data_IF_088954960740
#
_entry.id   IF_088954960740
#
_cell.length_a   1.000
_cell.length_b   1.000
_cell.length_c   1.000
_cell.angle_alpha   90.00
_cell.angle_beta   90.00
_cell.angle_gamma   90.00
#
_symmetry.space_group_name_H-M   'P 1'
#
loop_
_entity.id
_entity.type
_entity.pdbx_description
1 polymer ?
#
# COMPACT_ATOMS: atom_id res chain seq x y z
N UNK A 1 28.43 -18.42 62.54
CA UNK A 1 28.24 -18.06 61.45
C UNK A 1 29.03 -18.35 60.02
N UNK A 2 28.17 -18.75 58.88
CA UNK A 2 29.26 -19.73 57.90
C UNK A 2 30.39 -19.04 57.00
N UNK A 3 31.44 -20.33 57.14
CA UNK A 3 31.92 -20.50 55.84
C UNK A 3 31.69 -20.65 54.66
N UNK A 4 31.52 -19.88 53.55
CA UNK A 4 31.47 -20.06 51.74
C UNK A 4 32.07 -20.58 51.30
N UNK A 5 32.65 -21.56 50.74
CA UNK A 5 33.80 -22.11 49.65
C UNK A 5 32.98 -22.07 48.35
N UNK A 6 33.42 -21.19 47.67
CA UNK A 6 32.81 -21.41 46.13
C UNK A 6 33.37 -22.43 45.80
N UNK A 7 32.73 -23.11 44.90
CA UNK A 7 33.46 -24.87 43.79
C UNK A 7 32.16 -24.64 42.84
N UNK A 8 33.24 -24.27 41.60
CA UNK A 8 32.51 -24.58 40.50
C UNK A 8 33.52 -24.23 39.65
N UNK A 9 34.56 -25.49 38.94
CA UNK A 9 34.01 -26.60 37.45
C UNK A 9 33.26 -25.88 36.90
N UNK A 10 34.76 -25.84 35.56
CA UNK A 10 34.65 -26.42 34.20
C UNK A 10 33.62 -26.04 33.42
N UNK A 11 34.17 -25.48 32.15
CA UNK A 11 33.50 -25.67 30.74
C UNK A 11 34.03 -26.51 30.58
N UNK A 12 33.28 -27.55 30.30
CA UNK A 12 33.68 -29.01 29.68
C UNK A 12 33.10 -28.22 27.99
N UNK A 13 34.17 -28.62 27.24
CA UNK A 13 33.83 -29.30 25.69
C UNK A 13 32.56 -29.72 25.47
N UNK A 14 31.97 -28.49 24.38
CA UNK A 14 30.79 -29.73 23.46
C UNK A 14 31.75 -29.55 21.77
N UNK A 15 31.99 -30.38 21.54
CA UNK A 15 32.44 -30.63 20.15
C UNK A 15 31.46 -31.71 19.87
N UNK A 16 30.76 -31.61 19.33
CA UNK A 16 30.03 -33.22 18.35
C UNK A 16 29.33 -32.61 17.16
N UNK A 17 29.87 -32.31 16.25
CA UNK A 17 29.93 -33.27 14.99
C UNK A 17 29.09 -33.93 13.84
N UNK A 18 29.59 -33.87 12.83
CA UNK A 18 28.87 -34.72 11.53
C UNK A 18 28.01 -33.68 10.71
N UNK A 19 28.26 -34.07 9.63
CA UNK A 19 28.90 -35.01 8.63
C UNK A 19 28.81 -34.01 7.17
N UNK A 20 29.53 -34.23 6.49
CA UNK A 20 29.72 -33.82 4.71
C UNK A 20 30.61 -35.49 4.01
N UNK A 21 29.43 -35.77 2.87
CA UNK A 21 29.65 -37.46 3.03
C UNK A 21 28.94 -36.93 1.14
N UNK A 22 29.57 -36.40 0.63
CA UNK A 22 28.81 -36.85 -0.84
C UNK A 22 29.61 -36.64 -1.65
N UNK A 23 30.43 -38.09 -2.11
CA UNK A 23 31.21 -38.47 -3.08
C UNK A 23 30.78 -39.66 -3.89
N UNK A 24 30.15 -39.45 -4.97
CA UNK A 24 30.15 -40.59 -5.56
C UNK A 24 29.69 -39.64 -7.17
N UNK A 25 30.94 -39.47 -7.92
CA UNK A 25 31.07 -39.43 -9.18
C UNK A 25 30.65 -40.87 -9.89
N UNK A 26 30.08 -40.60 -11.15
CA UNK A 26 29.77 -42.12 -11.94
C UNK A 26 29.22 -41.70 -13.39
N UNK A 27 30.10 -41.31 -14.10
CA UNK A 27 29.48 -41.41 -15.51
C UNK A 27 28.59 -41.61 -16.23
N UNK A 28 27.49 -40.45 -16.91
CA UNK A 28 26.61 -40.85 -17.52
C UNK A 28 26.08 -39.85 -18.49
N UNK A 29 26.69 -40.07 -20.01
CA UNK A 29 26.31 -39.88 -21.36
C UNK A 29 25.79 -38.12 -21.32
N UNK A 30 26.58 -37.72 -22.46
CA UNK A 30 26.01 -36.45 -22.82
C UNK A 30 24.92 -36.80 -23.99
N UNK A 31 23.91 -36.59 -23.30
CA UNK A 31 22.57 -37.12 -24.87
C UNK A 31 22.45 -35.18 -24.98
N UNK A 32 22.42 -34.61 -25.77
CA UNK A 32 22.34 -33.42 -26.48
C UNK A 32 20.48 -33.93 -26.64
N UNK A 33 20.15 -32.86 -26.20
CA UNK A 33 18.52 -32.55 -26.17
C UNK A 33 18.65 -31.30 -27.10
N UNK A 34 18.00 -31.71 -27.85
CA UNK A 34 17.69 -30.33 -29.31
C UNK A 34 16.33 -29.96 -28.79
N UNK A 35 16.67 -28.48 -28.32
CA UNK A 35 15.56 -27.76 -27.82
C UNK A 35 14.71 -27.79 -29.31
N UNK A 36 13.94 -28.16 -29.29
CA UNK A 36 12.78 -27.80 -30.19
C UNK A 36 11.87 -26.56 -29.99
N UNK A 37 12.00 -24.87 -30.45
CA UNK A 37 10.99 -24.29 -30.08
C UNK A 37 10.05 -23.91 -30.46
N UNK A 38 8.89 -23.95 -29.42
CA UNK A 38 7.24 -23.89 -30.12
C UNK A 38 7.42 -22.98 -30.98
N UNK A 39 6.74 -22.66 -32.34
CA UNK A 39 6.41 -21.40 -32.22
C UNK A 39 5.70 -20.24 -31.24
N UNK A 40 5.84 -19.24 -31.04
CA UNK A 40 5.15 -18.54 -30.24
C UNK A 40 4.13 -17.81 -31.16
N UNK A 41 3.31 -17.93 -31.13
CA UNK A 41 2.33 -17.19 -32.56
C UNK A 41 2.08 -15.74 -31.31
N UNK A 42 2.57 -14.92 -32.33
CA UNK A 42 2.63 -13.51 -31.80
C UNK A 42 1.63 -12.94 -31.39
N UNK A 43 1.10 -13.06 -30.13
CA UNK A 43 -0.42 -12.96 -29.94
C UNK A 43 0.00 -11.67 -29.18
N UNK A 44 -0.79 -9.92 -29.97
CA UNK A 44 -0.88 -8.53 -29.67
C UNK A 44 -1.42 -9.10 -28.49
N UNK A 45 -1.11 -9.17 -27.18
CA UNK A 45 -2.19 -8.50 -26.41
C UNK A 45 -1.86 -7.12 -26.52
N UNK A 46 -2.88 -6.29 -27.10
CA UNK A 46 -3.32 -5.27 -26.65
C UNK A 46 -3.45 -5.20 -25.17
N UNK A 47 -2.58 -4.35 -24.43
CA UNK A 47 -3.07 -4.02 -23.13
C UNK A 47 -4.26 -3.48 -23.13
N UNK A 48 -5.20 -3.98 -21.73
CA UNK A 48 -6.46 -3.00 -21.70
C UNK A 48 -6.30 -1.70 -21.66
N UNK A 49 -7.17 -0.84 -22.73
CA UNK A 49 -7.09 0.13 -22.74
C UNK A 49 -8.10 0.87 -21.63
N UNK A 50 -7.35 1.30 -20.72
CA UNK A 50 -8.30 1.68 -19.40
C UNK A 50 -9.31 2.83 -20.21
N UNK A 51 -10.69 1.93 -20.34
CA UNK A 51 -11.53 2.84 -20.88
C UNK A 51 -11.97 3.90 -19.90
N UNK A 52 -11.86 5.35 -20.29
CA UNK A 52 -12.21 6.25 -19.23
C UNK A 52 -13.15 6.15 -18.58
N UNK A 53 -13.71 5.87 -17.41
CA UNK A 53 -14.62 5.83 -16.35
C UNK A 53 -14.52 6.77 -16.30
N UNK A 54 -15.47 7.39 -17.29
CA UNK A 54 -16.10 8.88 -17.12
C UNK A 54 -16.76 9.22 -15.83
N UNK A 55 -15.79 9.72 -15.31
CA UNK A 55 -16.27 9.68 -13.26
C UNK A 55 -17.88 10.02 -13.13
N UNK A 56 -18.48 9.59 -12.47
CA UNK A 56 -19.52 9.93 -12.05
C UNK A 56 -19.92 10.97 -12.15
N UNK A 57 -20.99 11.87 -13.17
CA UNK A 57 -21.48 13.46 -12.98
C UNK A 57 -21.81 13.41 -11.00
N UNK A 58 -20.91 14.13 -10.93
CA UNK A 58 -21.28 14.13 -9.71
C UNK A 58 -22.37 16.13 -9.29
N UNK A 59 -23.41 15.73 -8.88
CA UNK A 59 -24.13 17.03 -8.95
C UNK A 59 -23.33 17.94 -8.18
N UNK A 60 -23.70 19.33 -8.44
CA UNK A 60 -23.64 20.39 -7.91
C UNK A 60 -23.71 20.36 -6.33
N UNK A 61 -22.77 20.73 -5.61
CA UNK A 61 -22.80 20.03 -4.54
C UNK A 61 -22.10 18.42 -3.59
N UNK A 62 -21.89 18.05 -4.81
CA UNK A 62 -21.70 16.32 -4.44
C UNK A 62 -20.23 16.33 -3.92
N UNK A 63 -19.67 14.91 -3.60
CA UNK A 63 -18.43 14.62 -2.99
C UNK A 63 -17.55 15.39 -3.85
N UNK A 64 -16.76 15.39 -5.06
CA UNK A 64 -16.29 15.71 -6.05
C UNK A 64 -16.13 17.38 -6.30
N UNK A 65 -17.29 17.85 -6.27
CA UNK A 65 -17.91 19.56 -5.98
C UNK A 65 -17.10 19.78 -4.72
N UNK A 66 -17.45 19.05 -3.87
CA UNK A 66 -16.97 19.64 -2.83
C UNK A 66 -15.00 19.77 -2.71
N UNK A 67 -15.05 18.65 -3.15
CA UNK A 67 -13.92 18.12 -2.93
C UNK A 67 -12.72 18.98 -4.00
N UNK A 68 -12.61 20.02 -5.21
CA UNK A 68 -12.09 20.45 -5.99
C UNK A 68 -12.43 22.02 -5.39
N UNK A 69 -13.54 22.51 -5.04
CA UNK A 69 -14.02 23.65 -5.00
C UNK A 69 -13.07 23.89 -3.20
N UNK A 70 -13.16 23.38 -2.26
CA UNK A 70 -12.44 22.80 -1.06
C UNK A 70 -10.54 23.36 -1.11
N UNK A 71 -10.43 22.95 -2.41
CA UNK A 71 -8.68 23.16 -2.85
C UNK A 71 -8.07 21.62 -2.52
N UNK A 72 -8.73 20.40 -2.36
CA UNK A 72 -8.53 19.20 -2.31
C UNK A 72 -7.69 18.50 -3.51
N UNK A 73 -8.05 19.21 -4.68
CA UNK A 73 -7.56 19.17 -6.03
C UNK A 73 -5.82 19.70 -6.05
N UNK A 74 -5.66 21.06 -5.48
CA UNK A 74 -4.25 21.67 -5.61
C UNK A 74 -3.17 20.63 -5.11
N UNK A 75 -3.79 19.71 -4.33
CA UNK A 75 -2.61 18.47 -3.13
C UNK A 75 -2.46 17.50 -3.76
N UNK A 76 -3.84 16.69 -4.38
CA UNK A 76 -4.00 15.73 -4.93
C UNK A 76 -4.93 15.41 -6.21
N UNK A 77 -4.19 14.32 -6.56
CA UNK A 77 -4.94 13.48 -7.78
C UNK A 77 -6.12 12.75 -7.59
N UNK A 78 -6.71 12.87 -8.75
CA UNK A 78 -7.76 11.93 -9.18
C UNK A 78 -8.01 11.91 -10.41
N UNK A 79 -7.48 11.32 -11.40
CA UNK A 79 -7.05 11.07 -12.79
C UNK A 79 -9.29 10.76 -13.31
N UNK A 80 -9.25 11.27 -14.51
CA UNK A 80 -10.63 11.95 -14.60
C UNK A 80 -10.72 13.24 -14.06
N UNK A 81 -10.57 13.71 -13.73
CA UNK A 81 -11.20 14.85 -13.14
C UNK A 81 -9.65 16.37 -13.08
N UNK A 82 -10.49 17.31 -12.83
CA UNK A 82 -9.75 18.61 -12.63
C UNK A 82 -8.64 18.46 -11.66
N UNK A 83 -8.78 17.85 -10.57
CA UNK A 83 -7.49 17.25 -9.63
C UNK A 83 -6.67 16.90 -10.32
N UNK A 84 -5.42 17.66 -10.27
CA UNK A 84 -3.98 17.67 -10.54
C UNK A 84 -3.08 17.86 -9.80
N UNK A 85 -3.18 17.71 -8.61
CA UNK A 85 -1.73 18.05 -7.07
C UNK A 85 -0.97 16.66 -7.09
N UNK A 86 0.07 16.80 -7.12
CA UNK A 86 0.78 15.87 -6.62
C UNK A 86 2.17 16.28 -5.55
N UNK A 87 1.64 17.14 -4.49
CA UNK A 87 1.81 17.37 -3.21
C UNK A 87 1.84 16.11 -2.06
N UNK A 88 0.79 15.57 -2.28
CA UNK A 88 0.14 14.65 -1.78
C UNK A 88 -0.25 13.39 -2.61
N UNK A 89 -0.50 12.63 -1.94
CA UNK A 89 -0.79 10.75 -2.86
C UNK A 89 -1.98 11.25 -3.76
N UNK A 90 -1.96 10.74 -5.12
CA UNK A 90 -2.91 9.86 -5.76
C UNK A 90 -4.41 9.61 -5.34
N UNK A 91 -5.06 10.15 -4.97
CA UNK A 91 -6.19 9.41 -4.82
C UNK A 91 -7.19 8.37 -5.75
N UNK A 92 -6.91 8.53 -6.92
CA UNK A 92 -7.46 7.41 -8.03
C UNK A 92 -8.25 6.29 -7.74
N UNK A 93 -7.55 5.71 -7.06
CA UNK A 93 -7.98 4.18 -6.21
C UNK A 93 -8.13 4.37 -5.01
N UNK A 94 -8.22 5.41 -4.00
CA UNK A 94 -8.29 5.26 -2.48
C UNK A 94 -9.15 4.34 -1.92
N UNK A 95 -10.67 4.01 -2.64
CA UNK A 95 -11.54 3.33 -2.31
C UNK A 95 -11.17 1.73 -2.18
N UNK A 96 -10.38 1.29 -3.27
CA UNK A 96 -9.46 -0.23 -3.40
C UNK A 96 -8.72 -0.38 -2.44
N UNK A 97 -7.69 0.77 -1.62
CA UNK A 97 -6.93 0.50 -0.62
C UNK A 97 -7.87 -0.24 1.35
N UNK A 98 -6.71 -1.27 1.51
CA UNK A 98 -7.08 -1.37 2.60
C UNK A 98 -6.75 -0.40 3.95
N UNK A 99 -6.05 0.73 3.88
CA UNK A 99 -6.19 1.49 4.73
C UNK A 99 -5.56 2.83 4.36
N UNK A 100 -5.58 4.41 5.34
CA UNK A 100 -5.20 5.64 4.50
C UNK A 100 -4.33 6.00 5.76
N UNK A 101 -3.81 7.41 5.70
CA UNK A 101 -3.15 7.75 6.44
C UNK A 101 -1.52 7.37 6.75
N UNK A 102 -1.34 6.59 5.29
CA UNK A 102 -0.27 5.52 5.65
C UNK A 102 0.08 4.43 6.45
N UNK A 103 -1.23 3.71 6.58
CA UNK A 103 -1.46 2.32 7.19
C UNK A 103 -2.05 2.78 8.76
N UNK A 104 -1.87 3.73 9.06
CA UNK A 104 -2.56 4.16 10.74
C UNK A 104 -4.20 4.04 10.78
N UNK A 105 -4.87 3.97 10.03
CA UNK A 105 -6.10 3.89 10.13
C UNK A 105 -6.69 2.84 8.67
N UNK A 106 -7.81 2.01 8.94
CA UNK A 106 -8.77 1.53 8.00
C UNK A 106 -9.41 2.10 7.25
N UNK A 107 -9.59 1.78 6.45
CA UNK A 107 -10.03 2.50 4.79
C UNK A 107 -11.59 2.57 4.87
N UNK A 108 -12.42 3.16 6.00
CA UNK A 108 -13.85 3.13 5.92
C UNK A 108 -14.46 4.69 5.85
N UNK A 109 -15.29 5.19 5.48
CA UNK A 109 -16.05 6.50 5.11
C UNK A 109 -15.65 7.55 6.54
N UNK A 110 -15.99 6.37 7.58
CA UNK A 110 -15.98 7.59 8.99
C UNK A 110 -14.48 7.57 9.09
N UNK A 111 -13.37 7.13 9.08
CA UNK A 111 -12.48 7.10 9.07
C UNK A 111 -11.43 7.82 7.89
N UNK A 112 -11.75 8.19 6.63
CA UNK A 112 -11.89 9.38 5.79
C UNK A 112 -11.95 10.39 6.18
N UNK A 113 -13.35 10.35 6.68
CA UNK A 113 -14.05 11.52 7.45
C UNK A 113 -13.41 12.17 8.59
N UNK A 114 -13.11 11.45 9.24
CA UNK A 114 -12.16 12.01 10.77
C UNK A 114 -10.60 12.47 10.14
N UNK A 115 -9.98 11.48 9.71
CA UNK A 115 -8.86 11.76 8.82
C UNK A 115 -8.82 13.50 7.92
N UNK A 116 -9.92 13.87 7.35
CA UNK A 116 -10.00 14.91 6.70
C UNK A 116 -9.94 15.98 7.73
N UNK A 117 -11.32 15.59 8.77
CA UNK A 117 -11.45 17.30 9.44
C UNK A 117 -10.21 17.41 10.43
N UNK A 118 -9.38 16.64 11.30
CA UNK A 118 -8.86 17.01 12.30
C UNK A 118 -7.10 15.03 12.05
N UNK A 119 -6.57 15.78 10.78
CA UNK A 119 -5.15 14.67 10.58
C UNK A 119 -4.20 15.00 11.61
N UNK A 120 -3.73 16.13 11.54
CA UNK A 120 -2.92 16.57 13.16
C UNK A 120 -3.24 15.49 14.30
N UNK A 121 -4.21 15.40 14.54
CA UNK A 121 -4.37 14.68 15.85
C UNK A 121 -4.36 12.55 15.47
N UNK A 122 -4.72 13.02 14.39
CA UNK A 122 -4.36 11.12 14.17
C UNK A 122 -3.03 11.03 13.75
N UNK A 123 -2.12 11.53 12.97
CA UNK A 123 -1.05 11.76 12.61
C UNK A 123 -0.28 12.72 13.00
N UNK A 124 0.92 12.87 14.34
CA UNK A 124 1.39 14.10 14.22
C UNK A 124 2.89 14.24 13.16
N UNK A 125 2.97 15.58 12.50
CA UNK A 125 3.45 15.54 11.83
C UNK A 125 3.38 15.99 10.59
N UNK A 126 1.92 15.54 10.35
CA UNK A 126 0.90 15.41 9.07
C UNK A 126 0.91 16.99 8.55
N UNK A 127 1.34 16.95 7.10
CA UNK A 127 1.69 18.14 6.50
C UNK A 127 0.19 18.59 5.46
N UNK A 128 -0.94 17.30 5.32
CA UNK A 128 -2.50 17.70 5.02
C UNK A 128 -3.23 18.69 5.87
N UNK A 129 -3.49 20.09 5.61
CA UNK A 129 -4.36 20.71 6.62
C UNK A 129 -5.55 20.17 7.42
N UNK A 130 -6.12 20.75 8.72
CA UNK A 130 -7.39 20.05 8.84
C UNK A 130 -8.25 20.86 8.19
N UNK A 131 -9.37 20.33 8.05
CA UNK A 131 -10.36 21.25 7.22
C UNK A 131 -12.00 21.18 8.61
N UNK A 132 -12.10 21.13 9.48
CA UNK A 132 -12.89 21.18 10.86
C UNK A 132 -13.75 22.41 10.56
N UNK A 133 -13.15 23.43 9.58
CA UNK A 133 -13.93 25.00 9.48
C UNK A 133 -15.20 24.38 8.51
N UNK A 134 -14.78 23.23 7.76
CA UNK A 134 -16.10 22.52 6.98
C UNK A 134 -17.16 22.26 7.56
N UNK A 135 -18.33 22.54 6.91
CA UNK A 135 -19.72 21.47 8.11
C UNK A 135 -19.27 19.90 7.61
N UNK A 136 -19.81 19.75 8.29
CA UNK A 136 -19.65 18.03 9.19
C UNK A 136 -20.09 17.40 8.01
N UNK A 137 -21.48 17.57 6.87
CA UNK A 137 -21.97 16.87 5.72
C UNK A 137 -21.21 16.84 4.98
N UNK A 138 -20.79 17.97 4.76
CA UNK A 138 -19.62 18.61 3.86
C UNK A 138 -18.05 17.62 4.04
N UNK A 139 -17.81 17.20 4.80
CA UNK A 139 -16.57 16.50 4.99
C UNK A 139 -17.20 15.24 4.86
N UNK A 140 -18.76 14.65 5.24
CA UNK A 140 -18.72 13.07 5.02
C UNK A 140 -19.52 12.99 3.60
N UNK A 141 -19.62 13.37 3.03
CA UNK A 141 -20.03 13.62 1.51
C UNK A 141 -18.31 13.53 0.37
N UNK A 142 -17.21 14.12 0.96
CA UNK A 142 -16.26 14.35 0.27
C UNK A 142 -15.44 12.52 0.41
N UNK A 143 -15.55 12.47 2.06
CA UNK A 143 -15.26 10.92 2.50
C UNK A 143 -15.98 10.02 1.82
N UNK A 144 -17.38 10.21 1.25
CA UNK A 144 -17.91 9.38 0.85
C UNK A 144 -17.49 8.93 -0.66
N UNK A 145 -17.28 10.37 -1.41
CA UNK A 145 -16.84 10.25 -2.83
C UNK A 145 -15.52 9.23 -2.97
N UNK A 146 -14.73 9.88 -2.39
CA UNK A 146 -13.21 9.01 -2.42
C UNK A 146 -13.22 7.34 -1.21
N UNK A 147 -14.32 7.59 -0.88
CA UNK A 147 -14.15 5.42 -0.28
C UNK A 147 -14.85 5.20 -1.83
N UNK A 148 -15.25 5.63 -2.75
CA UNK A 148 -15.97 4.84 -3.68
C UNK A 148 -14.91 4.90 -4.93
N UNK A 149 -14.08 5.66 -5.11
CA UNK A 149 -12.68 6.03 -5.91
C UNK A 149 -12.11 4.50 -6.31
N UNK A 150 -12.16 3.74 -7.24
CA UNK A 150 -11.55 1.89 -7.21
C UNK A 150 -10.45 1.98 -8.64
#
# INVERSE_FOLDING_TARGET
MSANTGLLVGCAFWFLAKGSCWAAAEELGHQRTEVVKPPIASVSLAAPQFSNVAAPQDPPGGGLSLFLRNGCGACHTIRGTDAHGTIGPDLSHLGSRTAIGAGILPNTEEAIARFIARPDLLKPGVKMPAFDMLPQIEIRMIARYLKALQ
#
